data_IF_050628978440
#
_entry.id   IF_050628978440
#
_cell.length_a   1.000
_cell.length_b   1.000
_cell.length_c   1.000
_cell.angle_alpha   90.00
_cell.angle_beta   90.00
_cell.angle_gamma   90.00
#
_symmetry.space_group_name_H-M   'P 1'
#
loop_
_entity.id
_entity.type
_entity.pdbx_description
1 polymer ?
#
# COMPACT_ATOMS: atom_id res chain seq x y z
N UNK A 1 -11.21 15.13 -21.47
CA UNK A 1 -11.76 14.61 -22.00
C UNK A 1 -12.22 13.16 -21.66
N UNK A 2 -13.71 12.89 -21.26
CA UNK A 2 -14.14 11.69 -20.60
C UNK A 2 -13.84 10.23 -21.61
N UNK A 3 -13.72 9.64 -21.13
CA UNK A 3 -13.55 7.96 -22.05
C UNK A 3 -14.65 7.93 -23.28
N UNK A 4 -14.87 7.42 -23.91
CA UNK A 4 -15.47 7.08 -24.51
C UNK A 4 -17.30 6.33 -24.51
N UNK A 5 -16.65 5.88 -23.39
CA UNK A 5 -18.17 5.67 -22.87
C UNK A 5 -19.16 6.13 -21.51
N UNK A 6 -18.63 7.57 -21.29
CA UNK A 6 -18.81 8.71 -20.60
C UNK A 6 -18.27 8.39 -19.07
N UNK A 7 -17.49 7.61 -18.61
CA UNK A 7 -16.97 7.69 -17.40
C UNK A 7 -16.05 8.98 -17.49
N UNK A 8 -16.00 9.36 -16.04
CA UNK A 8 -15.06 10.18 -15.36
C UNK A 8 -13.71 9.50 -15.67
N UNK A 9 -12.26 9.82 -17.05
CA UNK A 9 -11.48 9.50 -16.88
C UNK A 9 -10.44 9.93 -15.50
N UNK A 10 -10.40 8.69 -14.23
CA UNK A 10 -9.42 9.14 -13.30
C UNK A 10 -8.21 8.83 -13.82
N UNK A 11 -6.96 9.96 -13.67
CA UNK A 11 -5.88 9.49 -13.75
C UNK A 11 -4.96 9.36 -12.87
N UNK A 12 -4.11 8.36 -12.01
CA UNK A 12 -3.22 8.54 -11.40
C UNK A 12 -2.38 8.15 -12.12
N UNK A 13 -1.12 8.74 -11.19
CA UNK A 13 0.17 9.27 -11.49
C UNK A 13 0.79 8.72 -9.81
N UNK A 14 1.86 7.54 -10.12
CA UNK A 14 3.20 7.65 -8.60
C UNK A 14 4.22 7.95 -8.63
N UNK A 15 4.24 9.00 -7.60
CA UNK A 15 5.43 10.02 -7.66
C UNK A 15 6.70 8.93 -7.04
N UNK A 16 6.92 7.67 -6.62
CA UNK A 16 8.04 7.14 -6.20
C UNK A 16 8.78 6.01 -7.43
N UNK A 17 7.16 5.45 -8.39
CA UNK A 17 8.16 4.30 -9.43
C UNK A 17 9.46 5.39 -10.50
N UNK A 18 10.11 4.53 -11.07
CA UNK A 18 11.11 4.96 -11.55
C UNK A 18 10.52 5.36 -13.16
N UNK A 19 9.21 4.66 -13.27
CA UNK A 19 8.69 5.32 -13.96
C UNK A 19 7.36 6.79 -14.11
N UNK A 20 7.77 7.50 -12.66
CA UNK A 20 7.24 8.41 -12.13
C UNK A 20 6.60 9.13 -13.38
N UNK A 21 5.14 9.69 -13.33
CA UNK A 21 4.53 10.43 -14.52
C UNK A 21 3.64 9.58 -15.23
N UNK A 22 3.94 8.55 -15.26
CA UNK A 22 3.29 7.68 -16.35
C UNK A 22 1.81 7.79 -15.62
N UNK A 23 0.37 8.45 -16.52
CA UNK A 23 -0.85 8.62 -16.12
C UNK A 23 -1.46 7.01 -16.10
N UNK A 24 -2.11 6.27 -15.40
CA UNK A 24 -2.29 4.72 -15.62
C UNK A 24 -3.92 5.11 -14.97
N UNK A 25 -5.00 4.66 -14.80
CA UNK A 25 -6.01 4.04 -14.38
C UNK A 25 -5.92 3.21 -13.12
N UNK A 26 -7.12 3.97 -12.13
CA UNK A 26 -6.83 3.21 -11.10
C UNK A 26 -6.49 1.63 -11.18
N UNK A 27 -7.35 0.40 -11.95
CA UNK A 27 -6.77 -0.66 -11.72
C UNK A 27 -5.36 -0.75 -12.12
N UNK A 28 -5.13 -0.51 -13.31
CA UNK A 28 -3.27 -0.62 -13.53
C UNK A 28 -2.68 -0.12 -12.48
N UNK A 29 -2.92 0.88 -12.04
CA UNK A 29 -2.18 1.64 -10.54
C UNK A 29 -1.85 0.88 -9.69
N UNK A 30 -3.19 -0.19 -9.02
CA UNK A 30 -3.29 -0.81 -7.89
C UNK A 30 -2.25 -2.49 -8.57
N UNK A 31 -2.58 -2.73 -10.04
CA UNK A 31 -1.50 -3.87 -9.78
C UNK A 31 -0.09 -3.96 -10.08
N UNK A 32 0.36 -2.88 -10.31
CA UNK A 32 1.59 -2.40 -10.41
C UNK A 32 2.29 -2.25 -9.29
N UNK A 33 0.98 -1.39 -8.18
CA UNK A 33 1.70 -1.41 -6.58
C UNK A 33 1.56 -2.17 -5.72
N UNK A 34 0.96 -3.77 -6.25
CA UNK A 34 0.19 -4.31 -5.27
C UNK A 34 1.69 -5.38 -3.95
N UNK A 35 2.58 -4.56 -4.20
CA UNK A 35 3.99 -5.18 -3.30
C UNK A 35 4.67 -4.07 -2.87
N UNK A 36 3.79 -2.41 -3.03
CA UNK A 36 4.63 -1.30 -3.20
C UNK A 36 3.89 -0.05 -2.28
N UNK A 37 3.09 -0.99 -0.94
CA UNK A 37 2.25 0.02 -0.41
C UNK A 37 2.51 1.13 0.30
N UNK A 38 3.79 1.83 0.88
CA UNK A 38 4.36 2.73 0.50
C UNK A 38 4.38 3.66 0.06
N UNK A 39 3.92 3.47 -1.64
CA UNK A 39 3.82 4.55 -2.52
C UNK A 39 3.47 5.88 -2.34
N UNK A 40 3.33 6.88 -2.42
CA UNK A 40 2.64 8.12 -2.55
C UNK A 40 2.09 8.53 -4.42
N UNK A 41 0.96 8.47 -3.95
CA UNK A 41 0.29 8.65 -5.41
C UNK A 41 -0.62 10.04 -5.94
N UNK A 42 -0.87 10.47 -6.63
CA UNK A 42 -1.41 11.44 -6.79
C UNK A 42 -2.83 11.28 -7.85
N UNK A 43 -3.81 11.97 -7.68
CA UNK A 43 -5.18 11.78 -8.37
C UNK A 43 -5.31 13.13 -9.12
N UNK A 44 -5.47 12.96 -10.90
CA UNK A 44 -6.43 14.08 -11.37
C UNK A 44 -7.72 14.29 -10.88
N UNK A 45 -7.96 15.49 -10.41
CA UNK A 45 -9.44 15.96 -9.89
C UNK A 45 -10.35 17.13 -10.86
N UNK A 46 -9.40 17.07 -12.16
CA UNK A 46 -10.00 17.93 -13.28
C UNK A 46 -9.38 18.92 -13.84
N UNK A 47 -8.66 19.60 -12.37
CA UNK A 47 -7.88 21.09 -12.54
C UNK A 47 -6.30 20.58 -12.06
N UNK A 48 -6.16 19.61 -10.92
CA UNK A 48 -4.50 19.34 -10.85
C UNK A 48 -4.90 18.25 -10.50
N UNK A 49 -3.36 17.34 -9.67
CA UNK A 49 -2.77 16.51 -8.94
C UNK A 49 -3.07 16.81 -7.68
N UNK A 50 -3.80 15.98 -7.14
CA UNK A 50 -3.59 15.86 -5.41
C UNK A 50 -3.36 14.66 -5.01
N UNK A 51 -2.21 15.13 -4.01
CA UNK A 51 -1.25 13.61 -3.19
C UNK A 51 -2.66 12.84 -2.60
N UNK A 52 -3.19 11.65 -2.64
CA UNK A 52 -3.82 10.53 -1.96
C UNK A 52 -3.49 9.72 -1.40
N UNK A 53 -3.63 9.05 -0.44
CA UNK A 53 -3.18 7.74 0.13
C UNK A 53 -3.44 6.46 -1.17
N UNK A 54 -2.49 5.49 -1.18
CA UNK A 54 -3.05 4.33 -2.13
C UNK A 54 -4.45 3.79 -1.53
N UNK A 55 -5.05 3.47 -0.12
CA UNK A 55 -5.66 3.23 0.11
C UNK A 55 -7.69 4.00 -0.26
N UNK A 56 -7.49 4.93 -0.65
CA UNK A 56 -8.69 5.67 -1.43
C UNK A 56 -8.77 5.38 -2.63
N UNK A 57 -7.83 4.20 -3.58
CA UNK A 57 -8.00 3.64 -4.69
C UNK A 57 -8.72 2.19 -4.49
N UNK A 58 -8.71 2.12 -3.10
CA UNK A 58 -9.67 0.42 -2.88
C UNK A 58 -7.74 -0.32 -2.97
N UNK A 59 -6.77 0.00 -2.48
CA UNK A 59 -5.54 -0.45 -2.18
C UNK A 59 -6.02 -1.50 -0.94
N UNK A 60 -5.58 -2.75 -0.81
CA UNK A 60 -5.53 -3.44 0.67
C UNK A 60 -4.08 -4.32 0.49
N UNK A 61 -3.05 -3.98 1.49
CA UNK A 61 -1.61 -4.70 1.46
C UNK A 61 -2.00 -5.96 2.01
N UNK A 62 -1.71 -6.92 1.06
CA UNK A 62 -2.41 -8.53 1.81
C UNK A 62 -0.56 -8.72 2.23
N UNK A 63 -0.44 -8.64 3.67
CA UNK A 63 0.60 -9.09 4.67
C UNK A 63 0.85 -11.01 4.43
N UNK A 64 2.07 -10.93 4.43
CA UNK A 64 2.32 -12.87 4.29
C UNK A 64 2.22 -13.41 3.06
N UNK A 65 1.86 -12.52 2.44
CA UNK A 65 2.17 -12.57 0.34
C UNK A 65 2.88 -11.63 0.03
N UNK A 66 3.50 -10.69 -0.04
CA UNK A 66 3.61 -9.56 -0.50
C UNK A 66 3.09 -8.56 -1.03
N UNK A 67 1.86 -8.44 -0.98
CA UNK A 67 0.75 -8.04 -1.73
C UNK A 67 -0.24 -8.94 -2.53
N UNK A 68 0.44 -9.77 -3.13
CA UNK A 68 -0.73 -10.99 -4.00
C UNK A 68 -1.91 -11.66 -3.41
N UNK A 69 -2.14 -12.18 -4.42
CA UNK A 69 -4.12 -12.73 -3.69
C UNK A 69 -3.68 -13.55 -2.61
N UNK A 70 -4.25 -13.76 -1.57
CA UNK A 70 -4.53 -14.73 -0.59
C UNK A 70 -5.28 -15.54 -0.59
N UNK A 71 -6.09 -17.19 -0.15
CA UNK A 71 -6.86 -17.86 -0.35
C UNK A 71 -7.55 -17.84 0.78
N UNK A 72 -6.87 -17.33 1.85
CA UNK A 72 -6.96 -17.31 3.28
C UNK A 72 -6.95 -16.11 3.64
N UNK A 73 -7.14 -14.71 3.37
CA UNK A 73 -6.98 -13.76 3.85
C UNK A 73 -7.90 -13.32 5.07
N UNK A 74 -7.43 -12.75 6.05
CA UNK A 74 -8.29 -12.25 7.59
C UNK A 74 -8.74 -11.19 7.40
N UNK A 75 -9.56 -10.24 8.54
CA UNK A 75 -10.08 -9.10 8.09
C UNK A 75 -9.32 -7.96 7.29
N UNK A 76 -9.94 -6.91 7.29
CA UNK A 76 -8.99 -5.59 6.69
C UNK A 76 -9.11 -4.77 7.97
N UNK A 77 -7.63 -4.27 8.41
CA UNK A 77 -7.77 -3.27 9.24
C UNK A 77 -6.80 -2.19 8.54
N UNK A 78 -6.55 -1.30 9.27
CA UNK A 78 -6.05 0.67 8.65
C UNK A 78 -5.12 0.30 10.04
N UNK A 79 -3.56 0.80 9.25
CA UNK A 79 -2.48 1.07 10.31
C UNK A 79 -2.00 2.46 9.48
N UNK A 80 -0.99 3.00 10.65
CA UNK A 80 -0.42 4.30 10.44
C UNK A 80 0.96 3.15 10.06
N UNK A 81 2.09 3.77 9.22
CA UNK A 81 3.41 3.08 8.75
C UNK A 81 4.41 4.21 8.68
N UNK A 82 5.09 4.42 9.30
CA UNK A 82 6.25 5.76 9.34
C UNK A 82 7.03 4.95 8.45
N UNK A 83 7.27 5.86 7.22
CA UNK A 83 8.44 5.70 6.30
C UNK A 83 9.30 6.77 6.40
N UNK A 84 10.32 6.66 6.00
CA UNK A 84 11.57 7.72 5.55
C UNK A 84 10.87 8.66 4.95
N UNK A 85 10.11 8.74 4.18
CA UNK A 85 9.45 9.74 3.28
C UNK A 85 7.85 9.99 3.86
N UNK A 86 8.03 10.07 5.00
CA UNK A 86 6.39 9.85 6.04
C UNK A 86 5.57 9.45 6.78
N UNK A 87 4.37 9.43 6.86
CA UNK A 87 3.81 8.49 7.89
C UNK A 87 2.60 7.96 6.78
N UNK A 88 2.44 6.97 6.69
CA UNK A 88 0.94 6.48 5.32
C UNK A 88 0.01 5.84 6.01
N UNK A 89 -1.13 5.89 5.64
CA UNK A 89 -2.27 4.89 6.38
C UNK A 89 -2.54 3.97 5.43
N UNK A 90 -2.05 2.73 5.40
CA UNK A 90 -2.09 1.63 4.86
C UNK A 90 -3.57 0.85 5.06
N UNK A 91 -4.18 0.33 4.39
CA UNK A 91 -5.42 -0.76 4.01
C UNK A 91 -4.78 -2.22 4.43
N UNK A 92 -4.92 -2.46 5.27
CA UNK A 92 -4.08 -4.77 5.46
C UNK A 92 -4.56 -5.45 5.57
N UNK A 93 -4.21 -6.60 5.34
CA UNK A 93 -5.10 -8.06 5.79
C UNK A 93 -3.88 -8.79 6.41
N UNK A 94 -3.54 -9.66 7.25
CA UNK A 94 -2.83 -10.77 7.54
C UNK A 94 -3.43 -11.86 6.49
N UNK A 95 -2.41 -12.81 6.50
CA UNK A 95 -3.09 -14.26 6.12
C UNK A 95 -3.00 -14.60 6.82
N UNK A 96 -4.32 -15.74 6.85
CA UNK A 96 -4.13 -16.80 7.85
C UNK A 96 -4.74 -18.48 6.87
N UNK A 97 -3.30 -18.15 5.77
CA UNK A 97 -3.29 -19.75 5.15
C UNK A 97 -2.78 -20.73 6.01
N UNK A 98 -3.09 -21.84 6.32
CA UNK A 98 -3.23 -23.01 6.76
C UNK A 98 -1.18 -23.03 6.96
N UNK A 99 -0.56 -23.39 8.36
CA UNK A 99 0.73 -23.21 8.43
C UNK A 99 1.37 -21.91 7.89
N UNK A 100 0.93 -20.61 8.03
CA UNK A 100 1.96 -19.49 7.81
C UNK A 100 2.30 -18.52 9.11
N UNK A 101 2.79 -17.72 8.83
CA UNK A 101 3.51 -17.41 9.94
C UNK A 101 2.65 -16.71 10.88
N UNK A 102 3.28 -16.22 11.99
CA UNK A 102 2.08 -15.37 12.98
C UNK A 102 2.15 -13.61 12.49
N UNK A 103 1.24 -12.84 12.99
CA UNK A 103 1.04 -11.63 12.81
C UNK A 103 2.25 -10.62 12.44
N UNK A 104 3.13 -10.75 13.78
CA UNK A 104 4.64 -10.83 13.82
C UNK A 104 5.74 -10.56 13.00
N UNK A 105 6.04 -11.73 12.59
CA UNK A 105 6.21 -12.33 11.33
C UNK A 105 5.92 -11.40 9.78
N UNK A 106 4.89 -11.70 9.66
CA UNK A 106 4.31 -10.97 8.50
C UNK A 106 4.72 -9.70 8.46
N UNK A 107 4.35 -9.01 9.32
CA UNK A 107 5.06 -7.71 9.48
C UNK A 107 6.53 -7.67 9.45
N UNK A 108 7.25 -8.30 9.85
CA UNK A 108 8.34 -8.44 10.17
C UNK A 108 9.35 -8.72 8.26
N UNK A 109 8.33 -9.36 7.50
CA UNK A 109 8.87 -9.72 6.60
C UNK A 109 8.72 -8.75 5.48
N UNK A 110 7.62 -7.98 5.73
CA UNK A 110 7.30 -6.56 4.92
C UNK A 110 8.62 -5.40 5.50
N UNK A 111 9.40 -5.88 5.78
CA UNK A 111 9.86 -4.86 6.81
C UNK A 111 9.40 -3.73 8.00
N UNK A 112 8.17 -4.66 8.55
CA UNK A 112 8.27 -3.32 9.15
C UNK A 112 7.90 -3.78 10.97
N UNK A 113 8.54 -3.08 11.75
CA UNK A 113 8.19 -3.28 13.20
C UNK A 113 6.91 -2.42 13.45
N UNK A 114 6.03 -3.60 14.62
CA UNK A 114 5.25 -2.90 15.47
C UNK A 114 5.96 -2.87 16.73
N UNK A 115 5.59 -1.87 17.62
CA UNK A 115 6.53 -1.63 19.46
C UNK A 115 5.52 -2.06 20.16
N UNK A 116 4.63 -2.91 19.76
CA UNK A 116 3.64 -3.31 20.25
C UNK A 116 2.70 -4.52 20.13
N UNK A 117 2.72 -5.90 20.25
CA UNK A 117 1.94 -6.94 19.67
C UNK A 117 0.74 -6.85 19.41
N UNK A 118 -0.08 -6.44 20.59
CA UNK A 118 -1.65 -6.72 20.42
C UNK A 118 -2.06 -5.06 19.90
N UNK A 119 -3.06 -5.02 18.78
CA UNK A 119 -3.83 -4.33 18.08
C UNK A 119 -2.90 -2.99 17.44
N UNK A 120 -1.88 -3.45 16.67
CA UNK A 120 -1.42 -2.52 15.70
C UNK A 120 -1.82 -1.77 15.02
N UNK A 121 -2.12 -0.41 15.56
CA UNK A 121 -2.48 0.83 15.30
C UNK A 121 -1.46 1.11 14.39
N UNK A 122 -0.22 1.25 14.65
CA UNK A 122 0.64 1.78 13.78
C UNK A 122 2.44 1.25 14.11
N UNK A 123 3.14 1.02 12.90
CA UNK A 123 4.20 0.19 12.33
C UNK A 123 5.19 1.44 12.05
N UNK A 124 6.60 1.61 12.01
CA UNK A 124 7.77 1.89 11.35
C UNK A 124 8.42 1.17 10.71
N UNK A 125 8.45 1.41 9.52
CA UNK A 125 10.06 1.33 8.79
C UNK A 125 11.20 0.45 8.85
N UNK A 126 11.50 -0.75 9.04
CA UNK A 126 13.42 -1.26 9.08
C UNK A 126 14.29 0.07 8.60
N UNK A 127 13.74 0.54 7.69
CA UNK A 127 14.64 1.80 6.79
C UNK A 127 14.46 2.83 8.27
N UNK A 128 13.64 3.44 8.13
CA UNK A 128 13.45 4.61 9.76
C UNK A 128 14.08 3.84 10.62
N UNK A 129 14.45 2.75 11.17
CA UNK A 129 15.11 1.91 11.87
C UNK A 129 16.32 1.58 12.19
N UNK A 130 17.25 1.89 10.66
CA UNK A 130 18.40 1.78 10.20
C UNK A 130 18.45 0.45 10.40
N UNK A 131 17.69 -0.79 10.12
CA UNK A 131 17.86 -1.95 10.07
C UNK A 131 17.54 -2.73 8.15
N UNK A 132 17.01 -1.63 7.75
CA UNK A 132 16.89 -2.40 6.36
C UNK A 132 18.53 -2.77 5.16
N UNK A 133 18.76 -3.89 4.89
CA UNK A 133 19.66 -4.20 4.25
C UNK A 133 19.84 -3.38 2.73
N UNK A 134 20.91 -2.53 3.09
CA UNK A 134 21.14 -2.07 1.46
C UNK A 134 21.38 -2.42 0.40
#
# INVERSE_FOLDING_TARGET
>A
MPAPDGTDIRFVVCMDCKAGGLKQCDRCCLHQHRSLPLHFVKLWNGQYFRTIAMRRLGFIFQLGHGGEACPSPGPANIMSVLSVDGTHYVRFRYCECPGQANEFTQLFRAEWFAGRATNVKQCVTFKVLGLGSG
#
